data_IF_132914634066
#
_entry.id   IF_132914634066
#
_cell.length_a   1.000
_cell.length_b   1.000
_cell.length_c   1.000
_cell.angle_alpha   90.00
_cell.angle_beta   90.00
_cell.angle_gamma   90.00
#
_symmetry.space_group_name_H-M   'P 1'
#
loop_
_entity.id
_entity.type
_entity.pdbx_description
1 polymer ?
#
# COMPACT_ATOMS: atom_id res chain seq x y z
N UNK A 1 19.03 -17.77 -14.91
CA UNK A 1 19.37 -16.36 -14.52
C UNK A 1 17.97 -15.50 -13.89
N UNK A 2 18.38 -14.51 -13.75
CA UNK A 2 16.43 -13.84 -13.06
C UNK A 2 16.02 -13.16 -13.96
N UNK A 3 16.05 -13.40 -15.56
CA UNK A 3 15.56 -12.91 -16.29
C UNK A 3 14.64 -14.11 -16.22
N UNK A 4 15.10 -15.38 -17.05
CA UNK A 4 14.25 -16.61 -17.13
C UNK A 4 13.63 -17.53 -15.76
N UNK A 5 13.29 -16.72 -14.84
CA UNK A 5 12.49 -16.75 -13.67
C UNK A 5 11.41 -15.98 -14.24
N UNK A 6 12.04 -14.60 -14.59
CA UNK A 6 10.81 -13.70 -14.71
C UNK A 6 10.13 -14.22 -15.64
N UNK A 7 10.59 -14.23 -17.03
CA UNK A 7 9.96 -15.26 -18.17
C UNK A 7 9.06 -16.33 -18.55
N UNK A 8 9.10 -17.43 -17.17
CA UNK A 8 8.62 -18.40 -16.67
C UNK A 8 7.51 -17.64 -15.90
N UNK A 9 7.25 -17.14 -15.55
CA UNK A 9 6.10 -16.42 -14.34
C UNK A 9 6.58 -16.84 -12.95
N UNK A 10 7.74 -18.13 -12.56
CA UNK A 10 7.60 -18.25 -11.28
C UNK A 10 7.62 -17.20 -10.58
N UNK A 11 7.07 -17.68 -9.08
CA UNK A 11 6.86 -16.63 -8.27
C UNK A 11 7.80 -15.86 -7.74
N UNK A 12 8.26 -14.96 -7.78
CA UNK A 12 9.54 -14.50 -7.31
C UNK A 12 9.33 -13.77 -5.91
N UNK A 13 10.63 -14.28 -5.31
CA UNK A 13 10.48 -13.87 -3.82
C UNK A 13 10.18 -12.65 -3.71
N UNK A 14 9.69 -12.22 -2.79
CA UNK A 14 9.14 -11.16 -2.08
C UNK A 14 10.88 -10.22 -1.31
N UNK A 15 11.49 -9.86 -2.30
CA UNK A 15 12.51 -9.45 -1.64
C UNK A 15 12.98 -8.12 -2.31
N UNK A 16 13.91 -6.97 -2.03
CA UNK A 16 13.88 -5.98 -2.68
C UNK A 16 14.67 -6.09 -3.99
N UNK A 17 14.93 -6.84 -4.72
CA UNK A 17 14.94 -6.97 -5.82
C UNK A 17 14.09 -7.15 -6.88
N UNK A 18 12.71 -7.48 -6.03
CA UNK A 18 11.79 -7.63 -6.76
C UNK A 18 10.96 -6.03 -7.13
N UNK A 19 11.24 -4.42 -6.34
CA UNK A 19 11.11 -3.30 -6.60
C UNK A 19 11.76 -3.22 -7.85
N UNK A 20 13.06 -3.37 -8.28
CA UNK A 20 13.71 -3.61 -9.08
C UNK A 20 13.20 -3.49 -10.31
N UNK A 21 12.70 -5.20 -10.50
CA UNK A 21 12.01 -6.01 -11.69
C UNK A 21 10.65 -5.09 -11.84
N UNK A 22 10.14 -4.37 -10.61
CA UNK A 22 8.56 -3.58 -10.87
C UNK A 22 8.88 -2.38 -11.73
N UNK A 23 10.12 -2.06 -11.48
CA UNK A 23 10.67 -0.86 -12.56
C UNK A 23 10.99 -0.74 -13.66
N UNK A 24 12.14 -2.05 -13.93
CA UNK A 24 12.66 -2.17 -14.83
C UNK A 24 11.53 -2.99 -16.07
N UNK A 25 11.10 -3.69 -15.63
CA UNK A 25 9.81 -4.95 -16.20
C UNK A 25 9.40 -4.01 -17.55
N UNK A 26 9.07 -3.11 -17.31
CA UNK A 26 7.90 -2.19 -18.49
C UNK A 26 8.96 -1.91 -19.13
N UNK A 27 9.96 -1.37 -18.86
CA UNK A 27 11.40 -1.33 -20.18
C UNK A 27 11.18 -2.39 -21.42
N UNK A 28 11.60 -3.78 -21.10
CA UNK A 28 11.92 -4.64 -21.57
C UNK A 28 10.82 -4.90 -23.13
N UNK A 29 9.50 -4.24 -23.22
CA UNK A 29 8.81 -3.92 -24.02
C UNK A 29 8.75 -2.29 -25.10
N UNK A 30 9.17 -1.53 -24.40
CA UNK A 30 9.33 -0.35 -24.60
C UNK A 30 10.33 -0.24 -25.70
N UNK A 31 10.13 0.41 -26.43
CA UNK A 31 10.45 0.81 -28.46
C UNK A 31 11.79 1.34 -27.78
N UNK A 32 11.90 2.62 -27.10
CA UNK A 32 13.29 2.87 -26.63
C UNK A 32 14.28 2.51 -25.75
N UNK A 33 13.82 1.11 -25.38
CA UNK A 33 14.76 0.56 -24.28
C UNK A 33 14.98 -1.05 -24.30
N UNK A 34 14.05 -1.67 -24.87
CA UNK A 34 14.13 -3.08 -25.25
C UNK A 34 15.58 -3.46 -26.41
N UNK A 35 15.84 -2.36 -27.51
CA UNK A 35 17.11 -2.91 -28.22
C UNK A 35 18.36 -2.93 -27.53
N UNK A 36 18.65 -1.76 -25.91
CA UNK A 36 19.48 -1.17 -25.19
C UNK A 36 19.20 -2.63 -24.50
N UNK A 37 18.37 -2.91 -24.12
CA UNK A 37 18.08 -4.50 -22.97
C UNK A 37 19.13 -5.57 -23.58
N UNK A 38 18.89 -5.50 -24.74
CA UNK A 38 18.76 -6.66 -25.89
C UNK A 38 20.54 -6.96 -25.93
N UNK A 39 21.14 -5.49 -25.89
CA UNK A 39 22.28 -5.36 -26.77
C UNK A 39 23.32 -5.75 -25.20
N UNK A 40 22.83 -4.95 -23.90
CA UNK A 40 23.21 -5.79 -22.79
C UNK A 40 23.51 -7.14 -22.30
N UNK A 41 22.75 -8.04 -23.02
CA UNK A 41 22.37 -9.28 -22.43
C UNK A 41 23.36 -10.03 -23.34
N UNK A 42 23.31 -9.50 -25.06
CA UNK A 42 24.26 -10.07 -25.50
C UNK A 42 26.12 -9.84 -25.30
N UNK A 43 26.29 -8.50 -24.69
CA UNK A 43 27.52 -8.42 -23.89
C UNK A 43 27.82 -9.13 -22.74
N UNK A 44 26.51 -9.24 -21.65
CA UNK A 44 26.78 -10.46 -20.80
C UNK A 44 27.36 -11.84 -21.72
N UNK A 45 27.29 -11.81 -22.70
CA UNK A 45 27.97 -13.77 -23.76
C UNK A 45 26.53 -14.57 -23.48
N UNK A 46 25.00 -13.76 -24.04
CA UNK A 46 24.32 -14.82 -24.36
C UNK A 46 23.93 -14.68 -26.30
N UNK A 47 23.27 -15.13 -26.68
CA UNK A 47 23.46 -15.38 -28.10
C UNK A 47 21.95 -14.67 -28.42
N UNK A 48 22.35 -13.59 -28.98
CA UNK A 48 21.35 -12.37 -29.80
C UNK A 48 20.10 -12.78 -29.90
N UNK A 49 19.77 -14.51 -30.83
CA UNK A 49 18.41 -15.03 -30.88
C UNK A 49 17.81 -15.23 -29.24
N UNK A 50 18.48 -16.10 -28.47
CA UNK A 50 18.25 -15.94 -26.93
C UNK A 50 17.86 -15.04 -25.89
N UNK A 51 18.00 -14.32 -26.27
CA UNK A 51 18.23 -12.37 -25.89
C UNK A 51 16.90 -12.01 -26.64
N UNK A 52 16.87 -11.86 -27.28
CA UNK A 52 15.39 -11.33 -28.35
C UNK A 52 14.46 -12.02 -28.15
N UNK A 53 14.43 -13.40 -27.41
CA UNK A 53 13.26 -14.53 -27.06
C UNK A 53 13.19 -14.51 -26.13
N UNK A 54 13.92 -14.32 -25.16
CA UNK A 54 13.92 -14.31 -23.67
C UNK A 54 13.27 -12.59 -23.13
N UNK A 55 14.11 -11.78 -23.83
CA UNK A 55 13.45 -10.26 -23.77
C UNK A 55 11.93 -9.88 -24.02
N UNK A 56 11.41 -10.64 -25.37
CA UNK A 56 10.01 -11.05 -25.55
C UNK A 56 9.06 -11.74 -24.32
N UNK A 57 9.67 -13.16 -24.04
CA UNK A 57 8.93 -14.08 -22.95
C UNK A 57 8.53 -12.99 -21.50
N UNK A 58 9.62 -12.31 -21.41
CA UNK A 58 9.63 -11.13 -20.19
C UNK A 58 8.62 -10.64 -20.38
N UNK A 59 8.69 -9.63 -20.88
CA UNK A 59 7.75 -8.78 -21.51
C UNK A 59 6.16 -9.02 -21.45
N UNK A 60 5.78 -10.14 -21.87
CA UNK A 60 4.21 -10.81 -22.09
C UNK A 60 4.09 -11.49 -20.92
N UNK A 61 5.31 -11.51 -19.93
CA UNK A 61 4.46 -11.97 -18.39
C UNK A 61 4.57 -10.03 -17.71
N UNK A 62 6.11 -9.64 -17.50
CA UNK A 62 5.42 -8.79 -16.68
C UNK A 62 5.17 -7.28 -16.72
N UNK A 63 4.44 -7.44 -17.98
CA UNK A 63 3.19 -6.36 -18.46
C UNK A 63 1.84 -6.87 -18.63
N UNK A 64 1.70 -8.06 -17.87
CA UNK A 64 0.27 -8.54 -17.54
C UNK A 64 -0.22 -8.28 -16.62
N UNK A 65 -1.16 -7.90 -16.06
CA UNK A 65 -1.85 -7.42 -14.77
C UNK A 65 -2.44 -8.68 -13.96
N UNK A 66 -2.26 -9.98 -14.57
CA UNK A 66 -2.36 -11.61 -14.15
C UNK A 66 -1.26 -11.82 -13.23
N UNK A 67 -0.14 -11.48 -13.97
CA UNK A 67 0.90 -11.44 -13.33
C UNK A 67 1.20 -10.61 -11.96
N UNK A 68 0.57 -9.13 -12.18
CA UNK A 68 0.70 -8.46 -11.34
C UNK A 68 -0.07 -8.87 -10.07
N UNK A 69 -0.84 -8.73 -10.05
CA UNK A 69 -2.11 -9.48 -9.33
C UNK A 69 -1.41 -10.34 -9.05
N UNK A 70 -0.89 -11.64 -9.20
CA UNK A 70 -0.61 -12.72 -8.37
C UNK A 70 0.36 -12.47 -7.80
N UNK A 71 1.34 -11.33 -7.99
CA UNK A 71 2.61 -10.79 -7.89
C UNK A 71 2.44 -10.32 -6.25
N UNK A 72 1.58 -9.23 -6.15
CA UNK A 72 0.86 -8.45 -5.11
C UNK A 72 0.33 -9.39 -4.59
N UNK A 73 -0.41 -10.81 -4.33
CA UNK A 73 -1.15 -11.59 -3.44
C UNK A 73 -0.24 -12.28 -2.95
N UNK A 74 0.76 -12.90 -3.54
CA UNK A 74 2.22 -13.69 -3.24
C UNK A 74 3.30 -12.56 -1.84
N UNK A 75 3.72 -11.56 -2.45
CA UNK A 75 3.87 -10.69 -1.62
C UNK A 75 3.08 -10.06 -0.47
N UNK A 76 2.02 -9.54 -0.47
CA UNK A 76 0.68 -9.66 0.60
C UNK A 76 1.30 -10.99 1.72
N UNK A 77 0.99 -11.74 1.24
CA UNK A 77 1.00 -13.38 1.84
C UNK A 77 2.37 -13.94 2.49
N UNK A 78 3.40 -13.27 1.76
CA UNK A 78 4.57 -13.70 1.96
C UNK A 78 5.08 -12.27 3.44
N UNK A 79 4.50 -11.10 3.52
CA UNK A 79 5.17 -9.86 3.99
C UNK A 79 4.84 -10.02 4.78
N UNK A 80 2.97 -9.83 5.41
CA UNK A 80 2.41 -9.37 5.98
C UNK A 80 2.49 -10.34 7.45
N UNK A 81 2.62 -9.55 8.35
CA UNK A 81 2.85 -9.87 9.76
C UNK A 81 2.02 -11.18 10.12
N UNK A 82 2.20 -11.83 10.91
CA UNK A 82 2.18 -12.91 11.67
C UNK A 82 1.58 -12.99 12.95
N UNK A 83 0.56 -11.49 13.12
CA UNK A 83 -0.31 -11.50 14.51
C UNK A 83 -1.18 -11.76 14.74
N UNK A 84 -1.58 -12.10 15.92
CA UNK A 84 -3.03 -12.10 16.70
C UNK A 84 -3.98 -10.75 16.96
N UNK A 85 -4.88 -10.63 15.87
CA UNK A 85 -5.83 -9.22 15.72
C UNK A 85 -6.45 -9.12 17.52
N UNK A 86 -6.92 -9.71 17.80
CA UNK A 86 -7.53 -9.98 19.44
C UNK A 86 -6.35 -8.99 19.98
N UNK A 87 -5.23 -9.28 19.79
CA UNK A 87 -4.23 -8.70 20.57
C UNK A 87 -4.16 -7.42 20.60
N UNK A 88 -4.04 -6.73 22.28
CA UNK A 88 -4.04 -5.48 23.07
C UNK A 88 -2.46 -4.81 22.17
N UNK A 89 -1.58 -5.53 22.05
CA UNK A 89 -0.05 -4.95 21.42
C UNK A 89 0.57 -6.15 20.93
N UNK A 90 0.92 -5.50 19.69
CA UNK A 90 1.76 -6.23 18.68
C UNK A 90 3.19 -6.30 19.63
N UNK A 91 4.30 -7.07 19.37
CA UNK A 91 5.79 -6.89 19.98
C UNK A 91 6.67 -6.43 19.01
N UNK A 92 6.94 -5.22 19.25
CA UNK A 92 8.15 -4.59 18.53
C UNK A 92 8.98 -5.44 17.22
N UNK A 93 9.41 -6.98 17.53
CA UNK A 93 9.99 -7.34 16.91
C UNK A 93 8.60 -8.16 15.78
N UNK A 94 7.52 -8.20 15.75
CA UNK A 94 6.88 -8.51 14.76
C UNK A 94 5.93 -7.23 13.77
N UNK A 95 6.30 -6.23 14.54
CA UNK A 95 6.23 -5.36 13.46
C UNK A 95 6.94 -5.24 12.21
N UNK A 96 6.08 -5.04 11.19
CA UNK A 96 6.99 -5.10 9.71
C UNK A 96 8.22 -3.94 9.69
N UNK A 97 8.87 -4.11 8.67
CA UNK A 97 10.35 -3.53 7.93
C UNK A 97 9.68 -2.48 7.50
N UNK A 98 10.18 -1.22 7.12
CA UNK A 98 9.91 -0.28 6.19
C UNK A 98 10.03 -1.06 4.83
N UNK A 99 10.79 -1.78 4.49
CA UNK A 99 11.06 -2.40 3.01
C UNK A 99 9.87 -3.00 2.89
N UNK A 100 9.11 -3.83 4.05
CA UNK A 100 8.19 -5.02 3.75
C UNK A 100 6.76 -3.98 3.18
N UNK A 101 6.80 -3.01 4.20
CA UNK A 101 5.81 -2.00 4.05
C UNK A 101 5.75 -1.62 2.58
N UNK A 102 7.01 -1.06 2.15
CA UNK A 102 6.93 -0.40 0.55
C UNK A 102 7.09 -1.06 -0.17
N UNK A 103 7.28 -2.56 -0.27
CA UNK A 103 7.43 -3.43 -1.25
C UNK A 103 5.95 -3.67 -1.36
N UNK A 104 4.93 -4.21 -0.20
CA UNK A 104 3.37 -4.25 -0.22
C UNK A 104 2.80 -3.06 -0.65
N UNK A 105 3.28 -2.07 -0.81
CA UNK A 105 2.46 -0.37 -1.36
C UNK A 105 2.67 -0.75 -2.36
N UNK A 106 3.80 -0.76 -2.95
CA UNK A 106 4.28 -0.81 -4.38
C UNK A 106 3.58 -1.26 -5.07
N UNK A 107 3.44 -2.95 -4.86
CA UNK A 107 2.99 -4.33 -5.65
C UNK A 107 1.34 -3.99 -5.81
N UNK A 108 0.98 -3.52 -4.43
CA UNK A 108 -0.60 -3.43 -4.76
C UNK A 108 -0.92 -1.77 -5.71
N UNK A 109 -0.38 -0.66 -5.85
CA UNK A 109 0.22 0.44 -6.52
C UNK A 109 -0.19 0.28 -7.85
N UNK A 110 1.26 -0.84 -8.04
CA UNK A 110 1.28 -1.17 -9.91
C UNK A 110 -0.26 -1.84 -10.19
N UNK A 111 -0.63 -2.42 -9.16
CA UNK A 111 -1.79 -3.49 -9.70
C UNK A 111 -3.21 -2.15 -9.81
N UNK A 112 -3.06 -1.11 -8.97
CA UNK A 112 -4.17 -0.36 -9.34
C UNK A 112 -4.17 0.81 -10.45
N UNK A 113 -2.63 1.04 -10.95
CA UNK A 113 -2.29 1.78 -12.16
C UNK A 113 -3.37 0.95 -13.12
N UNK A 114 -2.49 -0.15 -13.31
CA UNK A 114 -3.43 -1.01 -14.24
C UNK A 114 -4.73 -1.37 -14.84
N UNK A 115 -5.03 -1.49 -13.61
CA UNK A 115 -6.65 -1.98 -13.40
C UNK A 115 -7.62 -0.50 -13.95
N UNK A 116 -6.78 0.39 -14.33
CA UNK A 116 -8.04 1.65 -14.59
C UNK A 116 -8.06 1.47 -16.34
N UNK A 117 -9.20 2.19 -16.25
CA UNK A 117 -9.45 1.58 -18.46
C UNK A 117 -8.48 3.09 -18.99
N UNK A 118 -7.86 2.57 -19.17
CA UNK A 118 -6.34 3.77 -19.79
C UNK A 118 -5.23 3.30 -19.42
N UNK A 119 -4.87 2.24 -18.69
CA UNK A 119 -3.83 1.57 -18.31
C UNK A 119 -3.23 1.13 -19.37
N UNK A 120 -1.47 0.99 -19.87
CA UNK A 120 -1.02 0.90 -21.08
C UNK A 120 -1.10 -0.48 -21.80
N UNK A 121 -2.19 -0.82 -22.29
CA UNK A 121 -1.88 -1.89 -23.07
C UNK A 121 -3.33 -1.17 -24.66
N UNK A 122 -2.79 -0.28 -24.96
CA UNK A 122 -3.25 -0.34 -26.24
C UNK A 122 -2.80 0.62 -27.34
N UNK A 123 -2.05 1.09 -28.09
CA UNK A 123 -1.98 2.04 -29.22
C UNK A 123 -2.96 2.77 -29.80
N UNK A 124 -3.62 3.49 -28.96
CA UNK A 124 -4.64 4.38 -29.87
C UNK A 124 -5.06 5.85 -28.98
N UNK A 125 -4.71 6.26 -30.15
CA UNK A 125 -5.28 7.70 -30.23
C UNK A 125 -5.80 8.77 -28.84
N UNK A 126 -5.47 9.92 -28.59
CA UNK A 126 -5.28 10.97 -27.67
C UNK A 126 -6.84 11.88 -27.41
N UNK A 127 -7.84 11.10 -28.10
CA UNK A 127 -9.08 11.73 -28.55
C UNK A 127 -10.31 11.35 -27.97
N UNK A 128 -10.49 10.40 -26.92
CA UNK A 128 -12.20 9.95 -26.55
C UNK A 128 -11.64 10.19 -24.91
N UNK A 129 -13.06 11.38 -24.88
CA UNK A 129 -13.66 11.66 -23.73
C UNK A 129 -13.99 10.39 -22.85
N UNK A 130 -13.60 10.14 -21.82
CA UNK A 130 -14.17 8.83 -21.12
C UNK A 130 -15.19 8.57 -20.58
N UNK A 131 -16.08 7.73 -21.07
CA UNK A 131 -17.54 7.70 -20.53
C UNK A 131 -17.33 5.99 -19.81
N UNK A 132 -16.97 6.12 -18.41
CA UNK A 132 -17.19 5.21 -17.92
C UNK A 132 -18.44 4.27 -17.52
N UNK A 133 -18.57 3.49 -18.41
CA UNK A 133 -20.00 2.01 -17.60
C UNK A 133 -20.07 1.02 -17.74
N UNK A 134 -18.88 0.20 -18.80
CA UNK A 134 -18.78 -1.12 -18.68
C UNK A 134 -17.58 -1.35 -17.93
N UNK A 135 -17.19 -2.61 -16.72
CA UNK A 135 -16.09 -3.16 -16.10
C UNK A 135 -15.34 -3.86 -17.15
N UNK A 136 -14.05 -3.47 -17.50
CA UNK A 136 -13.29 -3.97 -17.97
C UNK A 136 -12.37 -5.25 -17.60
N UNK A 137 -12.50 -6.24 -17.93
CA UNK A 137 -11.41 -7.24 -17.21
C UNK A 137 -10.42 -7.45 -16.95
N UNK A 138 -10.06 -6.38 -16.67
CA UNK A 138 -8.68 -6.25 -15.89
C UNK A 138 -9.54 -5.59 -14.48
N UNK A 139 -10.39 -4.91 -14.48
CA UNK A 139 -11.08 -4.11 -12.98
C UNK A 139 -11.52 -5.64 -12.17
N UNK A 140 -11.73 -6.80 -13.25
CA UNK A 140 -12.17 -7.89 -12.46
C UNK A 140 -11.25 -8.90 -11.72
N UNK A 141 -10.13 -8.67 -12.25
CA UNK A 141 -8.61 -9.08 -11.98
C UNK A 141 -8.39 -9.25 -10.85
N UNK A 142 -8.00 -7.04 -10.74
CA UNK A 142 -7.45 -6.62 -9.34
C UNK A 142 -8.87 -7.03 -8.27
N UNK A 143 -10.45 -7.39 -8.22
CA UNK A 143 -11.31 -7.75 -6.95
C UNK A 143 -10.53 -8.94 -6.63
N UNK A 144 -9.81 -9.85 -7.36
CA UNK A 144 -9.08 -11.13 -6.61
C UNK A 144 -8.35 -10.80 -5.57
N UNK A 145 -8.08 -9.56 -5.61
CA UNK A 145 -6.96 -9.11 -4.41
C UNK A 145 -7.56 -8.85 -3.61
N UNK A 146 -8.64 -8.13 -3.38
CA UNK A 146 -9.65 -8.08 -1.94
C UNK A 146 -9.78 -8.19 -1.16
N UNK A 147 -9.48 -9.81 -0.95
CA UNK A 147 -9.59 -10.62 0.68
C UNK A 147 -8.45 -10.74 1.34
N UNK A 148 -7.54 -10.30 0.38
CA UNK A 148 -5.77 -10.28 0.80
C UNK A 148 -5.77 -8.94 1.51
N UNK A 149 -6.08 -8.06 0.75
CA UNK A 149 -6.17 -6.25 1.00
C UNK A 149 -7.17 -6.14 2.05
N UNK A 150 -7.98 -6.44 2.32
CA UNK A 150 -8.71 -6.74 3.51
C UNK A 150 -8.21 -7.06 4.58
N UNK A 151 -7.89 -7.90 4.39
CA UNK A 151 -6.81 -8.76 5.74
C UNK A 151 -5.48 -8.58 6.61
N UNK A 152 -5.24 -7.17 4.95
CA UNK A 152 -4.00 -6.81 5.31
C UNK A 152 -4.26 -5.37 6.05
N UNK A 153 -5.27 -5.38 5.56
CA UNK A 153 -6.07 -3.63 6.28
C UNK A 153 -5.69 -3.67 8.00
N UNK A 154 -6.67 -5.02 8.38
CA UNK A 154 -6.37 -5.19 9.63
C UNK A 154 -5.24 -5.30 9.95
N UNK A 155 -4.37 -5.79 9.91
CA UNK A 155 -2.76 -6.51 10.49
C UNK A 155 -2.20 -4.98 10.76
N UNK A 156 -2.27 -4.38 9.65
CA UNK A 156 -1.17 -2.91 9.31
C UNK A 156 -1.88 -2.01 10.00
N UNK A 157 -3.36 -2.07 10.10
CA UNK A 157 -4.29 -0.91 11.14
C UNK A 157 -3.36 -1.38 12.91
N UNK A 158 -3.46 -2.74 13.30
CA UNK A 158 -3.35 -3.26 14.45
C UNK A 158 -1.50 -2.99 14.62
N UNK A 159 -0.95 -2.79 13.14
CA UNK A 159 0.81 -2.44 13.90
C UNK A 159 0.99 -1.31 13.68
N UNK A 160 -0.27 -0.18 13.13
CA UNK A 160 -0.21 1.13 13.81
C UNK A 160 -0.88 1.68 15.02
N UNK A 161 -1.72 1.24 15.44
CA UNK A 161 -2.31 1.58 16.48
C UNK A 161 -1.14 1.05 17.77
N UNK A 162 -0.51 -0.22 17.64
CA UNK A 162 0.28 -0.85 18.62
C UNK A 162 2.28 0.20 18.20
N UNK A 163 2.26 0.63 17.32
CA UNK A 163 3.57 1.67 16.69
C UNK A 163 3.30 2.57 17.27
N UNK A 164 2.07 3.79 17.41
CA UNK A 164 1.74 4.60 18.17
C UNK A 164 1.68 4.47 19.89
N UNK A 165 1.22 3.43 20.20
CA UNK A 165 1.23 3.04 21.93
C UNK A 165 2.91 3.06 22.08
N UNK A 166 4.30 2.44 21.23
CA UNK A 166 5.21 2.85 21.54
C UNK A 166 6.07 4.21 21.86
N UNK A 167 5.50 4.99 20.91
CA UNK A 167 5.99 6.44 20.41
C UNK A 167 5.45 7.11 21.86
N UNK A 168 4.22 6.87 22.06
CA UNK A 168 3.56 7.51 23.48
C UNK A 168 4.43 7.31 24.72
N UNK A 169 4.47 6.11 24.57
CA UNK A 169 5.31 5.26 25.94
C UNK A 169 7.10 6.23 25.95
N UNK A 170 7.40 6.34 24.98
CA UNK A 170 8.64 6.64 24.75
C UNK A 170 9.11 8.48 25.01
N UNK A 171 7.48 9.25 24.95
CA UNK A 171 7.57 10.09 25.10
C UNK A 171 6.66 10.61 26.52
N UNK A 172 6.95 9.62 27.25
CA UNK A 172 6.27 9.61 28.25
C UNK A 172 6.92 10.20 29.65
N UNK A 173 6.71 11.09 30.18
CA UNK A 173 7.35 11.83 31.74
C UNK A 173 7.51 11.33 32.42
N UNK A 174 6.43 10.27 33.38
CA UNK A 174 6.30 9.52 34.08
C UNK A 174 7.47 8.28 34.42
N UNK A 175 8.20 8.35 35.62
CA UNK A 175 8.92 7.60 36.17
C UNK A 175 8.33 5.94 36.30
N UNK A 176 8.43 5.47 34.93
CA UNK A 176 8.01 4.35 35.11
C UNK A 176 7.35 3.58 33.92
N UNK A 177 7.20 4.35 33.04
CA UNK A 177 6.24 4.40 32.06
C UNK A 177 4.84 3.83 32.02
N UNK A 178 4.17 4.02 30.74
CA UNK A 178 3.20 3.58 31.00
C UNK A 178 2.97 1.90 30.80
N UNK A 179 1.76 1.86 31.48
CA UNK A 179 1.28 -0.02 31.90
C UNK A 179 0.35 -0.24 30.66
N UNK A 180 0.18 -1.99 30.44
CA UNK A 180 -0.50 -2.36 29.69
C UNK A 180 -2.19 -2.09 29.50
N UNK A 181 -2.41 -1.88 30.70
CA UNK A 181 -3.81 -1.77 31.23
C UNK A 181 -4.10 -0.15 30.72
N UNK A 182 -3.13 0.95 30.68
CA UNK A 182 -3.21 2.38 30.09
C UNK A 182 -2.91 2.59 28.91
N UNK A 183 -2.35 1.42 27.71
CA UNK A 183 -2.84 2.04 26.31
C UNK A 183 -3.81 0.89 25.95
N UNK A 184 -4.30 0.35 26.46
CA UNK A 184 -5.13 -0.49 26.43
C UNK A 184 -6.57 0.61 26.18
N UNK A 185 -6.37 1.63 27.70
CA UNK A 185 -7.46 2.69 27.69
C UNK A 185 -7.59 3.54 26.53
N UNK A 186 -5.58 3.81 26.46
CA UNK A 186 -5.72 5.07 25.48
C UNK A 186 -6.14 4.39 24.30
N UNK A 187 -5.90 3.01 23.42
CA UNK A 187 -6.32 2.50 22.47
C UNK A 187 -7.91 2.69 22.16
N UNK A 188 -8.79 2.60 23.24
CA UNK A 188 -10.27 2.39 23.66
C UNK A 188 -10.80 3.68 23.35
N UNK A 189 -10.10 4.59 23.81
CA UNK A 189 -10.41 6.29 23.93
C UNK A 189 -10.04 6.79 22.36
N UNK A 190 -8.93 6.48 22.01
CA UNK A 190 -8.77 7.43 20.17
C UNK A 190 -9.59 6.85 19.46
N UNK A 191 -9.94 5.26 19.92
CA UNK A 191 -11.30 4.85 18.48
C UNK A 191 -12.20 5.21 18.61
N UNK A 192 -12.43 6.21 19.56
CA UNK A 192 -14.02 7.25 19.43
C UNK A 192 -13.95 8.15 19.47
N UNK A 193 -12.61 9.01 19.67
CA UNK A 193 -12.17 10.13 19.36
C UNK A 193 -11.83 11.33 18.12
N UNK A 194 -12.19 10.51 16.80
CA UNK A 194 -12.49 11.00 15.54
C UNK A 194 -12.80 12.37 15.86
N UNK A 195 -12.28 13.72 15.40
CA UNK A 195 -12.72 15.02 15.44
C UNK A 195 -13.33 15.39 13.95
N UNK A 196 -13.36 14.38 12.79
CA UNK A 196 -14.02 14.41 11.54
C UNK A 196 -15.47 14.07 11.62
N UNK A 197 -16.31 13.16 12.84
CA UNK A 197 -16.80 12.98 12.53
C UNK A 197 -18.13 13.90 13.46
N UNK A 198 -18.80 14.45 12.60
CA UNK A 198 -20.02 15.89 13.49
C UNK A 198 -20.79 15.11 13.91
N UNK A 199 -21.36 13.89 14.15
CA UNK A 199 -22.16 12.96 15.38
C UNK A 199 -21.59 12.84 16.48
N UNK A 200 -19.86 12.64 16.67
CA UNK A 200 -19.14 12.23 17.93
C UNK A 200 -18.49 13.24 18.13
N UNK A 201 -18.10 14.43 17.84
CA UNK A 201 -17.80 16.03 17.23
C UNK A 201 -17.48 16.53 19.18
N UNK A 202 -18.27 16.67 19.26
CA UNK A 202 -18.60 17.12 21.27
C UNK A 202 -18.02 16.24 21.97
N UNK A 203 -18.25 14.61 22.19
CA UNK A 203 -17.61 13.50 23.06
C UNK A 203 -15.89 13.73 22.59
N UNK A 204 -15.32 13.80 21.36
CA UNK A 204 -14.21 13.57 20.49
C UNK A 204 -13.60 14.90 21.27
N UNK A 205 -14.02 16.09 21.75
CA UNK A 205 -13.39 17.48 21.95
C UNK A 205 -13.47 17.45 23.84
N UNK A 206 -14.45 16.30 24.29
CA UNK A 206 -14.55 15.76 26.19
C UNK A 206 -13.28 15.01 26.22
N UNK A 207 -13.19 14.12 25.28
CA UNK A 207 -12.18 12.77 25.30
C UNK A 207 -11.02 13.69 25.72
N UNK A 208 -10.38 14.46 24.20
CA UNK A 208 -9.05 14.72 24.29
C UNK A 208 -8.76 15.68 25.24
N UNK A 209 -9.89 16.22 25.85
CA UNK A 209 -8.98 17.21 27.46
C UNK A 209 -8.59 16.31 28.20
N UNK A 210 -9.18 15.03 28.62
CA UNK A 210 -8.78 14.13 29.48
C UNK A 210 -7.85 13.11 28.90
N UNK A 211 -7.03 13.28 27.91
CA UNK A 211 -6.04 12.84 27.62
C UNK A 211 -4.47 12.84 28.36
N UNK A 212 -3.67 12.16 28.53
CA UNK A 212 -2.22 12.53 29.37
C UNK A 212 -1.67 13.73 27.95
N UNK A 213 -0.81 14.81 28.05
CA UNK A 213 0.02 15.18 26.99
C UNK A 213 0.81 14.61 25.96
N UNK A 214 1.49 13.43 26.32
CA UNK A 214 2.47 12.88 26.06
C UNK A 214 1.24 11.66 24.59
N UNK A 215 -0.18 11.78 25.06
CA UNK A 215 -0.81 11.12 23.57
C UNK A 215 -1.47 12.30 22.56
N UNK A 216 -1.66 13.50 23.33
CA UNK A 216 -1.82 14.33 22.63
C UNK A 216 -0.88 14.77 21.57
N UNK A 217 -0.20 14.54 21.81
CA UNK A 217 1.57 15.60 21.39
C UNK A 217 1.88 13.86 20.38
N UNK A 218 1.97 13.06 20.45
CA UNK A 218 2.24 12.10 19.42
C UNK A 218 0.97 11.99 18.58
N UNK A 219 -0.44 12.30 18.89
CA UNK A 219 -1.32 12.12 18.43
C UNK A 219 -1.50 13.19 17.14
N UNK A 220 -1.19 14.27 17.64
CA UNK A 220 -1.15 15.61 16.93
C UNK A 220 0.17 15.26 15.91
N UNK A 221 1.62 15.11 16.28
CA UNK A 221 2.46 14.36 15.26
C UNK A 221 2.13 13.33 14.22
N UNK A 222 1.39 12.54 14.38
CA UNK A 222 1.18 11.80 13.78
C UNK A 222 0.06 11.99 12.54
N UNK A 223 -0.93 12.60 13.09
CA UNK A 223 -2.00 13.49 12.19
C UNK A 223 -1.52 14.49 11.19
N UNK A 224 -0.86 15.44 11.85
CA UNK A 224 0.59 16.29 10.65
C UNK A 224 1.09 15.62 9.80
N UNK A 225 1.59 14.31 10.07
CA UNK A 225 2.48 13.74 8.98
C UNK A 225 1.68 13.29 8.06
N UNK A 226 1.14 14.25 6.23
CA UNK A 226 1.00 14.38 5.42
C UNK A 226 0.86 13.07 4.82
N UNK A 227 0.16 12.06 4.29
CA UNK A 227 -0.04 10.97 3.37
C UNK A 227 -0.07 11.80 1.64
N UNK A 228 0.73 11.79 1.23
CA UNK A 228 0.42 11.64 -0.32
C UNK A 228 0.12 11.11 -1.14
N UNK A 229 -1.46 10.97 -1.64
CA UNK A 229 -1.69 10.82 -2.82
C UNK A 229 -1.18 10.53 -4.07
N UNK A 230 -1.74 9.73 -5.12
CA UNK A 230 -0.68 9.69 -6.11
C UNK A 230 -2.09 9.45 -7.13
N UNK A 231 -2.95 10.45 -8.12
CA UNK A 231 -3.60 10.17 -8.84
C UNK A 231 -3.32 9.63 -9.81
N UNK A 232 -4.10 8.74 -10.32
CA UNK A 232 -3.33 8.02 -11.16
C UNK A 232 -2.68 8.84 -12.72
N UNK A 233 -3.63 9.54 -13.44
CA UNK A 233 -3.60 10.12 -14.28
C UNK A 233 -2.21 11.39 -14.30
N UNK A 234 -1.38 11.75 -13.22
CA UNK A 234 -0.79 12.42 -12.53
C UNK A 234 0.87 12.08 -13.87
N UNK A 235 1.09 11.46 -14.01
CA UNK A 235 1.93 10.48 -14.83
C UNK A 235 1.72 9.90 -16.54
N UNK A 236 0.58 9.96 -16.70
CA UNK A 236 -0.17 10.06 -17.79
C UNK A 236 0.69 10.33 -19.17
N UNK A 237 1.77 11.08 -19.17
CA UNK A 237 2.46 11.51 -20.32
C UNK A 237 3.52 11.11 -20.16
N UNK A 238 4.24 10.47 -19.17
CA UNK A 238 5.74 9.94 -18.94
C UNK A 238 6.01 9.24 -20.03
N UNK A 239 7.28 8.66 -19.92
CA UNK A 239 7.54 8.05 -21.34
C UNK A 239 7.19 6.17 -20.67
N UNK A 240 7.38 5.92 -19.36
CA UNK A 240 6.71 4.94 -18.65
C UNK A 240 5.43 5.01 -17.53
N UNK A 241 4.41 5.30 -17.91
CA UNK A 241 3.66 5.97 -16.59
C UNK A 241 3.55 5.01 -15.24
N UNK A 242 3.58 3.88 -15.38
CA UNK A 242 3.81 2.64 -14.51
C UNK A 242 4.84 2.86 -13.54
N UNK A 243 5.78 3.08 -14.27
CA UNK A 243 7.05 3.06 -13.99
C UNK A 243 7.35 4.12 -12.45
N UNK A 244 7.04 5.64 -13.15
CA UNK A 244 6.96 6.72 -12.86
C UNK A 244 6.36 6.48 -11.52
N UNK A 245 5.06 5.88 -11.55
CA UNK A 245 4.02 5.58 -10.31
C UNK A 245 4.45 4.80 -9.24
N UNK A 246 5.02 3.86 -9.82
CA UNK A 246 5.75 3.00 -8.55
C UNK A 246 7.18 3.38 -7.63
N UNK A 247 8.29 4.53 -9.15
CA UNK A 247 8.91 5.23 -8.52
C UNK A 247 8.57 6.34 -6.90
N UNK A 248 7.41 6.80 -7.69
CA UNK A 248 6.79 7.88 -6.86
C UNK A 248 6.62 7.24 -5.29
N UNK A 249 5.83 6.02 -5.13
CA UNK A 249 5.19 5.26 -4.05
C UNK A 249 6.68 4.78 -3.82
N UNK A 250 7.67 4.26 -4.11
CA UNK A 250 8.86 4.00 -3.41
C UNK A 250 9.42 5.39 -2.57
N UNK A 251 9.09 6.43 -3.44
CA UNK A 251 10.07 7.51 -2.97
C UNK A 251 9.36 7.95 -1.80
N UNK A 252 8.39 7.96 -1.67
CA UNK A 252 6.75 8.40 -0.65
C UNK A 252 7.31 7.42 1.05
N UNK A 253 7.98 6.54 0.59
CA UNK A 253 8.50 5.59 1.46
C UNK A 253 9.66 6.10 2.33
N UNK A 254 10.85 6.22 1.18
CA UNK A 254 12.20 6.78 1.23
C UNK A 254 12.22 7.85 1.79
N UNK A 255 12.08 8.57 1.60
CA UNK A 255 11.83 9.70 1.78
C UNK A 255 11.69 10.43 3.50
N UNK A 256 10.78 9.51 3.87
CA UNK A 256 10.30 9.26 5.30
C UNK A 256 11.47 8.93 5.99
N UNK A 257 12.32 8.09 5.92
CA UNK A 257 13.72 7.85 6.90
C UNK A 257 14.57 8.84 7.43
N UNK A 258 14.99 9.93 6.60
CA UNK A 258 15.42 11.13 7.27
C UNK A 258 14.76 12.75 7.37
N UNK A 259 13.09 12.19 7.33
CA UNK A 259 12.10 13.11 7.79
C UNK A 259 11.97 13.67 8.98
N UNK A 260 12.30 12.58 10.17
CA UNK A 260 12.07 12.84 11.57
C UNK A 260 13.58 12.78 12.40
N UNK A 261 13.72 13.40 13.44
CA UNK A 261 14.56 13.41 14.30
C UNK A 261 15.04 11.72 14.77
N UNK A 262 13.50 11.06 15.03
CA UNK A 262 13.81 9.87 15.43
C UNK A 262 13.55 9.04 14.63
N UNK A 263 13.82 8.23 14.22
CA UNK A 263 13.35 6.64 12.97
C UNK A 263 12.08 6.50 13.64
N UNK A 264 11.19 6.28 12.57
CA UNK A 264 10.19 5.53 12.75
C UNK A 264 9.31 4.98 11.75
N UNK A 265 8.53 3.73 11.55
CA UNK A 265 7.86 3.33 10.64
C UNK A 265 6.74 3.83 10.29
N UNK A 266 5.95 4.69 11.09
CA UNK A 266 4.70 5.55 11.59
C UNK A 266 4.12 6.38 10.00
N UNK A 267 5.15 7.00 9.08
CA UNK A 267 4.71 7.30 7.68
C UNK A 267 4.25 6.46 6.74
N UNK A 268 5.36 5.12 6.73
CA UNK A 268 5.11 4.41 6.21
C UNK A 268 4.04 3.46 6.43
N UNK A 269 3.63 3.29 7.45
CA UNK A 269 2.19 2.70 7.93
C UNK A 269 1.28 3.51 7.52
N UNK A 270 0.71 4.59 7.86
CA UNK A 270 0.36 5.41 7.21
C UNK A 270 -0.05 5.64 5.84
N UNK A 271 1.17 5.65 4.79
CA UNK A 271 0.41 5.55 3.38
C UNK A 271 0.21 3.71 2.96
N UNK A 272 0.63 3.07 3.79
CA UNK A 272 0.12 1.50 3.35
C UNK A 272 -1.43 1.91 3.46
N UNK A 273 -1.65 2.01 4.61
CA UNK A 273 -2.93 2.10 5.19
C UNK A 273 -3.95 2.88 4.17
N UNK A 274 -3.07 4.19 3.81
CA UNK A 274 -3.80 4.78 3.04
C UNK A 274 -4.51 3.63 2.00
N UNK A 275 -3.37 3.46 0.89
CA UNK A 275 -3.17 2.76 -0.29
C UNK A 275 -4.38 1.34 -0.42
N UNK A 276 -4.46 0.68 0.78
CA UNK A 276 -5.14 -0.28 1.39
C UNK A 276 -6.74 0.27 1.35
N UNK A 277 -6.75 1.02 2.03
CA UNK A 277 -7.98 1.99 1.87
C UNK A 277 -9.16 2.56 1.05
N UNK A 278 -8.04 2.84 0.00
CA UNK A 278 -8.14 3.11 -0.99
C UNK A 278 -9.10 2.54 -2.03
N UNK A 279 -7.76 1.20 -2.33
CA UNK A 279 -8.68 0.06 -3.07
C UNK A 279 -9.20 -0.68 -2.92
N UNK A 280 -9.63 -0.84 -1.08
CA UNK A 280 -10.93 -1.30 -0.90
C UNK A 280 -11.93 -0.80 -1.09
N UNK A 281 -12.33 0.47 -0.78
CA UNK A 281 -13.09 1.72 -1.35
C UNK A 281 -13.39 1.81 -3.17
N UNK A 282 -12.40 1.64 -3.64
CA UNK A 282 -12.53 1.68 -5.24
C UNK A 282 -13.32 0.28 -5.87
N UNK A 283 -13.07 -1.26 -4.61
CA UNK A 283 -13.19 -1.92 -5.58
C UNK A 283 -14.79 -2.62 -4.72
N UNK A 284 -15.12 -2.62 -3.65
CA UNK A 284 -15.99 -3.21 -2.49
C UNK A 284 -17.10 -3.06 -3.45
N UNK A 285 -17.74 -1.96 -3.73
CA UNK A 285 -19.16 -1.55 -4.40
C UNK A 285 -19.81 -2.62 -5.27
N UNK A 286 -18.69 -3.81 -6.01
CA UNK A 286 -18.54 -4.16 -7.11
C UNK A 286 -19.24 -5.79 -6.36
N UNK A 287 -19.03 -5.98 -5.10
CA UNK A 287 -19.12 -6.78 -4.51
C UNK A 287 -21.13 -7.06 -3.93
N UNK A 288 -21.87 -7.99 -4.38
CA UNK A 288 -22.77 -8.07 -3.98
C UNK A 288 -23.03 -7.94 -2.48
N UNK A 289 -24.65 -6.77 -2.06
CA UNK A 289 -24.54 -6.68 -0.68
C UNK A 289 -24.22 -7.82 0.16
N UNK A 290 -24.66 -9.14 -0.12
CA UNK A 290 -24.71 -10.58 0.38
C UNK A 290 -23.28 -10.82 0.43
N UNK A 291 -22.53 -10.24 -0.07
CA UNK A 291 -20.81 -10.39 0.08
C UNK A 291 -20.44 -10.71 1.39
N UNK A 292 -19.50 -11.89 2.06
CA UNK A 292 -19.30 -11.93 3.49
C UNK A 292 -17.72 -10.48 2.72
N UNK A 293 -17.12 -10.58 1.70
CA UNK A 293 -16.02 -9.38 1.91
C UNK A 293 -16.76 -8.12 2.40
N UNK A 294 -17.74 -7.80 1.79
CA UNK A 294 -18.42 -6.78 2.28
C UNK A 294 -18.74 -6.41 3.63
N UNK A 295 -19.63 -7.39 4.14
CA UNK A 295 -20.07 -7.81 5.94
C UNK A 295 -18.24 -7.30 6.31
N UNK A 296 -17.44 -7.63 6.05
CA UNK A 296 -15.48 -7.49 6.53
C UNK A 296 -14.93 -6.13 6.32
N UNK A 297 -15.32 -5.77 4.98
CA UNK A 297 -15.24 -4.58 4.95
C UNK A 297 -15.65 -3.40 5.80
N UNK A 298 -17.21 -3.39 5.87
CA UNK A 298 -18.03 -2.59 6.79
C UNK A 298 -17.21 -2.98 8.50
N UNK A 299 -17.10 -3.76 8.54
CA UNK A 299 -16.21 -4.36 9.75
C UNK A 299 -15.02 -3.41 10.18
N UNK A 300 -14.19 -3.53 9.06
CA UNK A 300 -13.25 -2.76 9.25
C UNK A 300 -13.10 -0.91 8.73
N UNK A 301 -13.63 -0.79 7.92
CA UNK A 301 -13.67 0.55 7.72
C UNK A 301 -14.23 1.56 8.22
N UNK A 302 -16.02 0.99 9.02
CA UNK A 302 -16.76 1.80 9.60
C UNK A 302 -16.27 2.67 11.08
N UNK A 303 -14.78 1.90 11.61
CA UNK A 303 -14.14 2.03 13.00
C UNK A 303 -13.55 3.11 12.21
N UNK A 304 -13.19 3.11 11.43
CA UNK A 304 -11.50 4.16 10.91
C UNK A 304 -12.27 5.62 11.11
N UNK A 305 -13.50 5.52 10.69
CA UNK A 305 -14.32 7.10 10.80
C UNK A 305 -14.60 7.77 11.97
N UNK A 306 -14.46 7.02 12.99
CA UNK A 306 -14.51 7.44 14.60
C UNK A 306 -13.33 7.59 15.32
N UNK A 307 -11.86 6.59 14.36
CA UNK A 307 -10.69 6.54 15.37
C UNK A 307 -9.83 7.88 15.09
N UNK A 308 -9.61 8.62 16.27
CA UNK A 308 -8.65 9.48 15.91
C UNK A 308 -7.35 9.17 15.29
N UNK A 309 -6.71 8.15 15.18
CA UNK A 309 -5.39 7.95 14.81
C UNK A 309 -5.44 7.86 12.77
N UNK A 310 -7.17 7.19 12.47
CA UNK A 310 -7.21 7.48 10.87
C UNK A 310 -8.34 8.86 10.43
N UNK A 311 -8.18 9.82 11.52
CA UNK A 311 -8.95 11.12 10.23
C UNK A 311 -8.21 11.12 8.89
N UNK A 312 -7.59 10.80 8.71
CA UNK A 312 -6.99 10.86 7.44
C UNK A 312 -7.48 10.28 6.48
N UNK A 313 -8.48 9.32 6.74
CA UNK A 313 -9.51 8.10 5.97
C UNK A 313 -10.72 8.71 6.03
N UNK A 314 -11.30 9.50 6.39
CA UNK A 314 -12.52 9.77 7.12
C UNK A 314 -13.27 9.97 6.06
N UNK A 315 -13.29 10.66 4.65
CA UNK A 315 -13.63 11.07 3.46
C UNK A 315 -13.62 9.31 2.38
N UNK A 316 -12.59 8.67 3.02
CA UNK A 316 -12.32 7.14 1.61
C UNK A 316 -13.40 6.21 2.62
N UNK A 317 -13.37 5.56 3.77
CA UNK A 317 -13.95 5.10 4.65
C UNK A 317 -15.53 5.15 4.78
#
# INVERSE_FOLDING_TARGET
PYLDKLALGQGMPATPLLLHSLVWGPRAGHKFFSSWMRDALVKQGMYTQYAETLLKSVTDMVNSIRYDVTLAKNSIVSLMPHIQLEGWLVPKRDLPTIMDLCLMDTVIAKVKVLALPGGTSETTDLNKTFECTEPSPRSELAQDLLPHVLRLTEVILACSRTSLMYQINESSEASGGYSLGDFIAFRCVLAVSSSRSVKTQSLSAALTILLPASVRTVLDKWNANAVTDFPSNTYANDIIPEESYVLAVVNAHISTLSSQQTFTINPSLKHLLHSLVTFISEHIMRCEETNALRQQAVSVLAPLTLDACTEYLHDIA
#
